data_IF_040935811082
#
_entry.id   IF_040935811082
#
_cell.length_a   1.000
_cell.length_b   1.000
_cell.length_c   1.000
_cell.angle_alpha   90.00
_cell.angle_beta   90.00
_cell.angle_gamma   90.00
#
_symmetry.space_group_name_H-M   'P 1'
#
loop_
_entity.id
_entity.type
_entity.pdbx_description
1 polymer ?
#
# COMPACT_ATOMS: atom_id res chain seq x y z
N UNK A 1 -12.82 37.48 -48.02
CA UNK A 1 -11.06 37.64 -47.41
C UNK A 1 -11.65 37.40 -45.89
N UNK A 2 -12.00 38.36 -44.82
CA UNK A 2 -12.22 38.09 -43.27
C UNK A 2 -12.89 36.96 -43.10
N UNK A 3 -13.92 36.38 -43.90
CA UNK A 3 -14.44 34.87 -43.46
C UNK A 3 -13.34 33.91 -43.14
N UNK A 4 -12.49 33.81 -43.85
CA UNK A 4 -11.64 32.45 -43.74
C UNK A 4 -10.81 32.82 -42.64
N UNK A 5 -10.58 34.03 -42.39
CA UNK A 5 -9.33 34.47 -41.12
C UNK A 5 -10.51 33.79 -40.01
N UNK A 6 -12.19 34.37 -39.63
CA UNK A 6 -12.26 34.04 -38.33
C UNK A 6 -12.61 32.08 -38.47
N UNK A 7 -12.92 31.63 -39.29
CA UNK A 7 -13.12 30.02 -39.97
C UNK A 7 -12.27 29.38 -38.82
N UNK A 8 -10.47 29.62 -39.63
CA UNK A 8 -9.24 29.39 -38.99
C UNK A 8 -9.09 29.47 -37.60
N UNK A 9 -9.56 30.67 -36.49
CA UNK A 9 -9.01 30.99 -35.11
C UNK A 9 -10.30 30.56 -34.80
N UNK A 10 -11.47 29.74 -35.24
CA UNK A 10 -12.24 29.08 -34.47
C UNK A 10 -11.71 27.66 -34.47
N UNK A 11 -11.17 26.65 -35.73
CA UNK A 11 -10.88 25.71 -35.48
C UNK A 11 -9.54 25.64 -34.57
N UNK A 12 -8.65 26.80 -34.37
CA UNK A 12 -7.46 26.57 -33.69
C UNK A 12 -8.06 26.58 -32.15
N UNK A 13 -9.37 27.67 -31.70
CA UNK A 13 -9.72 27.88 -30.38
C UNK A 13 -9.94 26.44 -30.20
N UNK A 14 -11.03 25.09 -30.76
CA UNK A 14 -11.67 24.19 -30.62
C UNK A 14 -10.49 23.27 -30.60
N UNK A 15 -9.48 23.20 -31.49
CA UNK A 15 -7.98 21.97 -31.35
C UNK A 15 -7.53 22.20 -29.74
N UNK A 16 -7.16 23.76 -29.68
CA UNK A 16 -6.62 23.82 -28.26
C UNK A 16 -7.08 23.32 -26.77
N UNK A 17 -8.60 23.80 -27.31
CA UNK A 17 -9.61 23.20 -26.04
C UNK A 17 -9.81 21.41 -25.86
N UNK A 18 -9.57 20.54 -27.34
CA UNK A 18 -9.65 19.51 -27.39
C UNK A 18 -8.33 18.68 -26.55
N UNK A 19 -7.01 19.21 -26.54
CA UNK A 19 -5.66 19.03 -26.41
C UNK A 19 -5.66 19.22 -24.33
N UNK A 20 -6.57 20.19 -24.23
CA UNK A 20 -6.12 20.48 -22.93
C UNK A 20 -6.76 19.44 -21.91
N UNK A 21 -8.16 18.80 -22.76
CA UNK A 21 -9.00 18.09 -22.02
C UNK A 21 -8.27 16.39 -21.79
N UNK A 22 -7.61 16.21 -22.68
CA UNK A 22 -6.55 15.08 -22.76
C UNK A 22 -5.65 15.03 -21.69
N UNK A 23 -5.05 16.02 -21.39
CA UNK A 23 -3.75 15.89 -20.71
C UNK A 23 -4.37 16.39 -19.15
N UNK A 24 -5.64 16.55 -18.66
CA UNK A 24 -6.14 16.80 -17.35
C UNK A 24 -6.27 15.34 -16.83
N UNK A 25 -7.37 13.96 -17.69
CA UNK A 25 -7.65 13.07 -17.79
C UNK A 25 -6.71 11.56 -17.93
N UNK A 26 -5.70 11.94 -18.49
CA UNK A 26 -4.52 10.96 -18.38
C UNK A 26 -3.88 10.30 -17.56
N UNK A 27 -3.49 11.17 -16.88
CA UNK A 27 -2.56 10.70 -15.47
C UNK A 27 -3.30 10.32 -14.68
N UNK A 28 -4.15 10.18 -14.29
CA UNK A 28 -5.00 9.57 -13.22
C UNK A 28 -4.75 8.05 -13.50
N UNK A 29 -5.49 8.20 -14.52
CA UNK A 29 -5.77 6.63 -15.13
C UNK A 29 -4.51 5.58 -15.43
N UNK A 30 -3.32 6.42 -15.89
CA UNK A 30 -1.73 5.89 -15.98
C UNK A 30 -1.25 5.07 -14.71
N UNK A 31 -1.70 6.19 -13.63
CA UNK A 31 -0.88 5.95 -12.63
C UNK A 31 -2.16 5.06 -11.53
N UNK A 32 -3.30 4.70 -11.99
CA UNK A 32 -3.86 3.39 -11.34
C UNK A 32 -3.71 2.17 -11.73
N UNK A 33 -3.08 2.48 -13.48
CA UNK A 33 -2.78 0.84 -13.97
C UNK A 33 -1.60 0.49 -13.51
N UNK A 34 -0.66 1.48 -13.43
CA UNK A 34 0.88 1.21 -13.00
C UNK A 34 0.69 0.76 -11.48
N UNK A 35 0.06 1.30 -10.27
CA UNK A 35 -0.09 0.34 -9.65
C UNK A 35 -0.83 -0.58 -9.42
N UNK A 36 -1.71 -1.42 -10.22
CA UNK A 36 -2.43 -2.34 -10.04
C UNK A 36 -1.27 -3.40 -10.63
N UNK A 37 -0.16 -3.26 -11.74
CA UNK A 37 0.53 -3.81 -12.14
C UNK A 37 1.41 -4.83 -11.81
N UNK A 38 2.16 -3.33 -10.72
CA UNK A 38 2.91 -3.66 -9.49
C UNK A 38 2.32 -4.96 -8.56
N UNK A 39 1.22 -5.39 -8.57
CA UNK A 39 0.47 -5.91 -7.30
C UNK A 39 0.58 -7.61 -7.84
N UNK A 40 0.99 -7.29 -9.82
CA UNK A 40 0.46 -8.84 -9.65
C UNK A 40 1.46 -9.52 -10.26
N UNK A 41 2.33 -10.20 -9.17
CA UNK A 41 3.41 -11.13 -8.92
C UNK A 41 3.33 -12.43 -8.13
N UNK A 42 2.87 -13.71 -8.13
CA UNK A 42 2.90 -14.44 -7.32
C UNK A 42 1.52 -14.63 -6.55
N UNK A 43 0.26 -15.22 -7.13
CA UNK A 43 -1.10 -15.74 -6.15
C UNK A 43 -0.40 -17.41 -6.14
N UNK A 44 0.25 -17.68 -4.47
CA UNK A 44 0.18 -19.08 -4.40
C UNK A 44 -1.07 -19.06 -3.01
N UNK A 45 -2.26 -19.21 -3.58
CA UNK A 45 -3.39 -20.00 -2.61
C UNK A 45 -3.93 -19.22 -1.41
N UNK A 46 -3.89 -18.01 -1.38
CA UNK A 46 -4.04 -17.37 0.42
C UNK A 46 -4.49 -15.65 -0.29
N UNK A 47 -5.52 -14.86 0.07
CA UNK A 47 -5.29 -14.05 0.28
C UNK A 47 -4.24 -12.91 0.37
N UNK A 48 -3.19 -13.23 0.99
CA UNK A 48 -1.98 -12.46 1.23
C UNK A 48 -1.60 -12.09 0.14
N UNK A 49 -0.88 -10.81 0.40
CA UNK A 49 -0.21 -10.32 -0.64
C UNK A 49 1.64 -10.31 -0.31
N UNK A 50 2.36 -10.34 -0.60
CA UNK A 50 4.14 -10.71 -0.34
C UNK A 50 4.95 -9.59 -1.42
N UNK A 51 5.41 -8.80 -0.03
CA UNK A 51 6.62 -7.96 -0.73
C UNK A 51 7.78 -7.85 0.14
N UNK A 52 8.51 -7.55 -0.06
CA UNK A 52 9.65 -7.15 0.27
C UNK A 52 10.45 -5.19 0.13
N UNK A 53 10.19 -4.95 1.61
CA UNK A 53 10.84 -2.88 1.56
C UNK A 53 11.23 -3.38 2.93
N UNK A 54 11.66 -2.02 2.70
CA UNK A 54 12.51 -1.40 4.35
C UNK A 54 11.57 -0.80 5.10
N UNK A 55 11.58 -1.09 6.42
CA UNK A 55 11.16 -0.71 7.49
C UNK A 55 10.88 0.79 7.88
N UNK A 56 9.62 1.75 7.50
CA UNK A 56 9.86 2.68 8.06
C UNK A 56 9.52 3.31 9.06
N UNK A 57 8.55 2.94 9.87
CA UNK A 57 7.84 2.85 11.12
C UNK A 57 7.53 2.08 11.93
N UNK A 58 7.20 2.23 13.04
CA UNK A 58 6.54 1.37 13.70
C UNK A 58 5.57 2.20 14.93
N UNK A 59 4.26 1.99 15.42
CA UNK A 59 3.46 2.10 16.01
C UNK A 59 3.51 1.46 16.90
N UNK A 60 3.24 1.92 18.48
CA UNK A 60 3.32 0.86 19.66
C UNK A 60 1.79 1.21 20.47
N UNK A 61 1.20 1.69 19.72
CA UNK A 61 -0.22 2.36 20.22
C UNK A 61 -1.18 1.08 20.82
N UNK A 62 -0.96 0.04 20.92
CA UNK A 62 -1.69 -1.35 21.33
C UNK A 62 -1.46 -1.07 23.22
N UNK A 63 -0.01 -0.40 23.66
CA UNK A 63 -0.22 -0.29 25.07
C UNK A 63 -1.09 0.47 25.60
N UNK A 64 -1.38 1.24 24.97
CA UNK A 64 -2.71 1.94 25.02
C UNK A 64 -4.47 1.94 24.88
N UNK A 65 -4.01 0.68 24.68
CA UNK A 65 -5.56 0.37 23.69
C UNK A 65 -5.70 0.59 22.12
N UNK A 66 -4.74 0.59 21.59
CA UNK A 66 -4.50 1.28 20.39
C UNK A 66 -4.27 0.37 19.06
N UNK A 67 -3.60 0.34 18.58
CA UNK A 67 -3.60 -0.78 17.11
C UNK A 67 -1.82 -0.31 17.10
N UNK A 68 -1.05 -1.54 17.30
CA UNK A 68 0.35 -1.82 16.76
C UNK A 68 0.15 -2.03 15.67
N UNK A 69 1.26 -1.42 14.52
CA UNK A 69 1.27 -1.73 13.40
C UNK A 69 3.10 -1.53 12.98
N UNK A 70 3.30 -2.02 12.01
CA UNK A 70 4.69 -1.53 11.13
C UNK A 70 4.52 -1.33 9.64
N UNK A 71 5.43 -0.33 9.47
CA UNK A 71 5.42 -0.28 8.14
C UNK A 71 6.52 -0.40 7.27
N UNK A 72 6.45 -1.15 6.25
CA UNK A 72 7.25 -1.53 5.20
C UNK A 72 6.81 -0.30 4.17
N UNK A 73 7.99 -0.17 2.91
CA UNK A 73 7.61 0.44 1.93
C UNK A 73 6.68 1.65 1.81
N UNK A 74 5.90 2.71 2.81
CA UNK A 74 5.16 3.10 2.85
C UNK A 74 3.80 2.35 3.13
N UNK A 75 3.75 1.25 2.98
CA UNK A 75 2.12 0.07 3.98
C UNK A 75 1.72 0.04 5.13
N UNK A 76 1.38 0.31 5.56
CA UNK A 76 0.84 0.08 7.19
C UNK A 76 0.51 -1.28 7.26
N UNK A 77 0.96 -2.41 8.19
CA UNK A 77 0.72 -3.70 8.66
C UNK A 77 0.25 -3.66 9.89
N UNK A 78 -0.94 -3.76 10.54
CA UNK A 78 -1.85 -3.98 11.58
C UNK A 78 -1.35 -5.90 12.00
N UNK A 79 -0.19 -5.45 13.24
CA UNK A 79 0.16 -6.85 14.31
C UNK A 79 -0.75 -6.61 14.86
N UNK A 80 -0.89 -5.91 15.92
CA UNK A 80 -1.92 -6.10 17.04
C UNK A 80 -3.18 -4.91 17.05
N UNK A 81 -4.31 -5.44 17.40
CA UNK A 81 -4.83 -4.38 18.18
C UNK A 81 -5.46 -4.45 19.43
N UNK A 82 -5.23 -3.47 20.00
CA UNK A 82 -5.61 -3.13 21.64
C UNK A 82 -6.89 -3.23 21.97
N UNK A 83 -6.63 -4.14 22.93
CA UNK A 83 -8.31 -4.33 23.33
C UNK A 83 -8.56 -6.02 22.44
N UNK A 84 -7.89 -6.88 23.75
CA UNK A 84 -7.36 -8.40 23.91
C UNK A 84 -7.61 -8.48 21.85
N UNK A 85 -6.29 -9.39 21.55
CA UNK A 85 -6.37 -10.52 20.99
C UNK A 85 -7.52 -11.26 21.16
N UNK A 86 -8.87 -11.20 19.99
CA UNK A 86 -9.93 -11.97 20.02
C UNK A 86 -8.92 -13.46 19.99
N UNK A 87 -9.39 -13.94 21.05
CA UNK A 87 -8.54 -15.51 21.65
C UNK A 87 -8.69 -16.81 20.60
N UNK A 88 -10.00 -15.83 19.61
CA UNK A 88 -10.27 -16.59 18.22
C UNK A 88 -9.51 -16.22 17.18
N UNK A 89 -8.36 -15.20 16.99
CA UNK A 89 -8.30 -14.63 15.82
C UNK A 89 -6.95 -15.18 16.04
N UNK A 90 -6.81 -16.15 14.81
CA UNK A 90 -5.38 -16.00 14.08
C UNK A 90 -5.01 -15.05 13.86
N UNK A 91 -3.12 -15.17 14.03
CA UNK A 91 -2.38 -14.33 13.52
C UNK A 91 -1.27 -14.80 13.23
N UNK A 92 -0.75 -13.89 12.60
CA UNK A 92 1.05 -14.47 11.67
C UNK A 92 1.92 -13.91 12.78
N UNK A 93 2.98 -14.11 12.15
CA UNK A 93 4.39 -14.25 12.77
C UNK A 93 5.45 -13.00 13.21
N UNK A 94 5.90 -12.96 13.91
CA UNK A 94 7.43 -11.77 13.23
C UNK A 94 8.43 -13.32 13.46
N UNK A 95 9.42 -12.51 12.29
CA UNK A 95 10.12 -13.35 12.18
C UNK A 95 11.71 -12.86 11.98
N UNK A 96 12.74 -13.26 13.38
CA UNK A 96 13.82 -12.63 13.46
C UNK A 96 13.86 -11.06 14.36
N UNK A 97 12.99 -11.58 15.18
CA UNK A 97 12.99 -10.69 16.23
C UNK A 97 11.44 -10.73 17.21
N UNK A 98 11.65 -11.29 18.28
CA UNK A 98 11.04 -11.84 19.73
C UNK A 98 9.64 -10.72 19.83
N UNK A 99 9.48 -9.65 19.54
CA UNK A 99 8.62 -8.57 19.81
C UNK A 99 8.52 -7.59 18.81
N UNK A 100 7.25 -7.31 18.32
CA UNK A 100 6.92 -5.93 17.38
C UNK A 100 7.70 -4.27 18.13
N UNK A 101 8.55 -4.53 19.69
CA UNK A 101 9.01 -3.59 19.94
C UNK A 101 10.55 -3.65 19.37
N UNK A 102 10.83 -5.05 19.11
CA UNK A 102 12.19 -4.87 18.32
C UNK A 102 12.12 -4.67 17.39
N UNK A 103 11.48 -4.65 16.35
CA UNK A 103 11.47 -4.06 14.75
C UNK A 103 11.57 -2.63 14.86
N UNK A 104 11.55 -2.03 15.80
CA UNK A 104 11.80 -0.35 15.89
C UNK A 104 13.38 -0.01 16.05
N UNK A 105 13.91 -1.24 16.55
CA UNK A 105 15.57 -1.23 16.14
C UNK A 105 16.41 -1.74 15.02
N UNK A 106 15.14 -2.18 14.12
CA UNK A 106 15.27 -2.72 12.93
C UNK A 106 14.73 -1.87 11.46
N UNK A 107 14.22 -0.19 11.82
CA UNK A 107 14.13 0.96 11.10
C UNK A 107 15.56 0.98 10.38
N UNK A 108 14.81 1.22 8.75
CA UNK A 108 15.92 1.39 8.01
C UNK A 108 16.57 -0.22 7.05
N UNK A 109 15.94 -1.27 8.26
CA UNK A 109 16.42 -2.61 7.53
C UNK A 109 15.46 -2.96 6.57
N UNK A 110 15.59 -4.01 5.65
CA UNK A 110 14.79 -4.79 4.63
C UNK A 110 13.97 -5.56 5.89
N UNK A 111 12.63 -6.15 5.46
CA UNK A 111 11.79 -7.08 5.42
C UNK A 111 11.25 -7.69 4.43
N UNK A 112 11.37 -9.22 4.68
CA UNK A 112 10.06 -9.66 3.86
C UNK A 112 8.62 -10.01 4.55
N UNK A 113 7.54 -9.69 3.64
CA UNK A 113 6.32 -9.39 3.84
C UNK A 113 5.03 -10.45 3.68
N UNK A 114 4.29 -11.11 4.55
CA UNK A 114 3.32 -11.65 3.78
C UNK A 114 1.93 -11.27 4.48
N UNK A 115 0.98 -10.33 3.78
CA UNK A 115 -0.24 -10.20 4.74
C UNK A 115 -1.35 -9.89 3.86
N UNK A 116 -2.36 -9.86 4.79
CA UNK A 116 -3.85 -9.62 3.83
C UNK A 116 -4.28 -8.13 4.08
N UNK A 117 -4.88 -7.48 2.48
CA UNK A 117 -5.20 -6.35 2.39
C UNK A 117 -6.68 -6.60 2.92
N UNK A 118 -6.71 -5.37 4.12
CA UNK A 118 -8.03 -4.94 4.56
C UNK A 118 -9.33 -4.59 3.78
N UNK A 119 -9.93 -3.87 4.11
CA UNK A 119 -10.58 -3.01 3.28
C UNK A 119 -10.66 -1.91 3.16
N UNK A 120 -10.06 -1.16 4.57
CA UNK A 120 -9.89 -0.29 4.72
C UNK A 120 -8.54 0.44 3.75
N UNK A 121 -7.59 -0.42 3.29
CA UNK A 121 -6.47 -0.42 2.39
C UNK A 121 -4.91 -0.66 3.28
N UNK A 122 -5.22 -0.50 4.09
CA UNK A 122 -3.73 -1.66 5.12
C UNK A 122 -3.54 -2.67 5.07
N UNK A 123 -3.25 -3.24 5.71
CA UNK A 123 -2.31 -4.99 5.31
C UNK A 123 -2.75 -5.29 7.08
N UNK A 124 -2.78 -6.94 7.00
CA UNK A 124 -3.48 -7.35 8.01
C UNK A 124 -2.46 -8.43 8.70
N UNK A 125 -1.85 -9.04 9.72
CA UNK A 125 -1.35 -10.21 9.98
C UNK A 125 -2.45 -11.26 10.40
N UNK A 126 -3.73 -10.84 10.63
CA UNK A 126 -4.86 -11.31 11.35
C UNK A 126 -5.55 -12.14 9.95
N UNK A 127 -6.10 -13.49 10.07
CA UNK A 127 -6.84 -14.21 9.78
C UNK A 127 -6.19 -15.40 9.02
N UNK A 128 -4.97 -16.14 9.06
CA UNK A 128 -3.63 -16.61 9.13
C UNK A 128 -2.29 -16.62 9.90
N UNK A 129 -2.03 -18.03 10.11
CA UNK A 129 -1.05 -18.14 10.98
C UNK A 129 0.61 -17.88 9.88
N UNK A 130 0.15 -17.88 8.72
CA UNK A 130 1.01 -18.39 7.51
C UNK A 130 1.56 -17.09 6.92
N UNK A 131 0.94 -15.74 8.10
CA UNK A 131 1.35 -14.41 7.86
C UNK A 131 2.58 -14.44 8.51
N UNK A 132 3.01 -13.50 7.91
CA UNK A 132 4.34 -13.00 8.56
C UNK A 132 5.22 -11.53 8.18
N UNK A 133 5.41 -10.99 8.76
CA UNK A 133 7.01 -10.11 8.70
C UNK A 133 8.33 -9.97 9.64
N UNK A 134 9.08 -10.70 8.33
CA UNK A 134 10.49 -11.18 8.55
C UNK A 134 11.73 -10.22 8.44
N UNK A 135 12.01 -9.64 9.49
CA UNK A 135 13.13 -8.76 9.41
C UNK A 135 14.38 -9.99 8.82
N UNK A 136 14.83 -8.75 7.84
CA UNK A 136 15.94 -9.69 6.91
C UNK A 136 17.41 -8.89 7.64
N UNK A 137 18.60 -9.90 7.91
CA UNK A 137 19.89 -9.55 8.78
C UNK A 137 20.62 -8.89 7.61
#
# INVERSE_FOLDING_TARGET
MRFIQVILLILIIIGLGLLSTQKYWVDPLVNFIISQESSSSTEVGGKGVKWVGNITGVKLDCIFDGVCSVTVDGKEIIVVSGGRLLPDQEAGNLIGVDSISEVEQHIGKKAEVYAERTSGGEYTLYGSSDYYIKVLK
#
